data_IF_202625607630
#
_entry.id   IF_202625607630
#
_cell.length_a   1.000
_cell.length_b   1.000
_cell.length_c   1.000
_cell.angle_alpha   90.00
_cell.angle_beta   90.00
_cell.angle_gamma   90.00
#
_symmetry.space_group_name_H-M   'P 1'
#
loop_
_entity.id
_entity.type
_entity.pdbx_description
1 polymer ?
#
# COMPACT_ATOMS: atom_id res chain seq x y z
N UNK A 1 28.64 13.20 13.74
CA UNK A 1 27.42 12.36 12.84
C UNK A 1 26.56 13.48 12.20
N UNK A 2 26.58 14.14 10.77
CA UNK A 2 26.27 15.40 10.35
C UNK A 2 24.92 15.11 9.82
N UNK A 3 23.83 15.46 10.39
CA UNK A 3 22.60 15.58 9.92
C UNK A 3 22.75 16.58 9.17
N UNK A 4 22.46 16.38 7.82
CA UNK A 4 21.55 17.69 6.77
C UNK A 4 20.70 18.00 7.09
N UNK A 5 19.83 18.63 7.97
CA UNK A 5 18.71 19.26 7.80
C UNK A 5 18.66 19.61 6.50
N UNK A 6 17.71 19.44 5.33
CA UNK A 6 17.40 20.43 4.32
C UNK A 6 16.81 22.07 4.90
N UNK A 7 17.32 22.90 4.70
CA UNK A 7 16.62 24.32 5.44
C UNK A 7 15.45 24.41 4.01
N UNK A 8 14.22 24.57 4.43
CA UNK A 8 13.06 24.82 3.86
C UNK A 8 13.24 26.48 3.72
N UNK A 9 13.81 27.07 2.65
CA UNK A 9 13.60 28.22 2.14
C UNK A 9 12.07 28.64 2.37
N UNK A 10 11.53 30.02 3.11
CA UNK A 10 10.90 30.17 4.07
C UNK A 10 9.87 30.90 2.64
N UNK A 11 8.80 29.84 1.56
CA UNK A 11 8.19 30.35 0.87
C UNK A 11 7.13 29.00 0.99
N UNK A 12 5.66 29.29 0.62
CA UNK A 12 4.93 28.38 0.66
C UNK A 12 4.68 27.80 -0.79
N UNK A 13 5.97 26.66 -1.25
CA UNK A 13 6.02 26.51 -2.50
C UNK A 13 4.86 25.51 -2.86
N UNK A 14 4.02 25.09 -2.23
CA UNK A 14 2.75 24.31 -2.32
C UNK A 14 3.29 22.70 -2.21
N UNK A 15 4.26 22.27 -1.96
CA UNK A 15 5.12 21.27 -0.99
C UNK A 15 4.36 20.91 0.11
N UNK A 16 3.92 20.10 0.28
CA UNK A 16 4.03 18.99 1.58
C UNK A 16 4.20 17.73 1.89
N UNK A 17 4.68 17.26 3.02
CA UNK A 17 4.46 15.52 3.26
C UNK A 17 3.18 14.79 2.77
N UNK A 18 3.80 13.72 1.80
CA UNK A 18 2.86 13.26 1.62
C UNK A 18 1.68 12.34 2.34
N UNK A 19 0.18 12.45 2.30
CA UNK A 19 -0.54 11.77 3.27
C UNK A 19 -1.53 10.80 2.36
N UNK A 20 -1.23 9.57 3.18
CA UNK A 20 -1.33 8.17 2.46
C UNK A 20 -1.97 7.60 3.86
N UNK A 21 -3.69 7.46 3.16
CA UNK A 21 -4.52 7.02 4.02
C UNK A 21 -4.51 5.36 3.79
N UNK A 22 -4.94 4.10 4.83
CA UNK A 22 -5.38 3.00 4.63
C UNK A 22 -6.60 2.39 5.26
N UNK A 23 -7.17 1.82 3.83
CA UNK A 23 -8.18 1.36 4.38
C UNK A 23 -8.19 -0.48 4.82
N UNK A 24 -8.57 -0.79 5.54
CA UNK A 24 -8.34 -2.56 6.39
C UNK A 24 -9.74 -3.39 5.88
N UNK A 25 -10.45 -2.92 5.43
CA UNK A 25 -11.75 -3.76 5.28
C UNK A 25 -11.66 -5.19 5.18
N UNK A 26 -10.87 -5.60 4.14
CA UNK A 26 -10.77 -7.16 4.18
C UNK A 26 -10.35 -8.37 5.47
N UNK A 27 -9.11 -7.11 6.13
CA UNK A 27 -8.73 -7.30 7.59
C UNK A 27 -9.91 -7.36 8.62
N UNK A 28 -11.23 -7.37 8.31
CA UNK A 28 -12.23 -7.51 8.90
C UNK A 28 -13.63 -7.55 8.66
N UNK A 29 -13.66 -8.35 7.69
CA UNK A 29 -14.56 -8.98 7.22
C UNK A 29 -13.97 -10.66 6.58
N UNK A 30 -14.30 -11.93 7.64
CA UNK A 30 -13.87 -12.86 8.00
C UNK A 30 -14.34 -13.71 6.11
N UNK A 31 -14.60 -13.18 5.51
CA UNK A 31 -14.77 -14.03 3.71
C UNK A 31 -13.34 -13.58 3.23
N UNK A 32 -12.45 -12.35 3.50
CA UNK A 32 -11.33 -12.18 2.67
C UNK A 32 -10.38 -11.94 3.57
N UNK A 33 -10.35 -12.61 4.69
CA UNK A 33 -9.36 -13.52 5.58
C UNK A 33 -9.38 -15.08 5.68
N UNK A 34 -7.99 -15.75 5.99
CA UNK A 34 -7.79 -16.78 6.68
C UNK A 34 -8.76 -16.49 7.93
N UNK A 35 -9.63 -17.19 8.55
CA UNK A 35 -10.26 -17.28 10.28
C UNK A 35 -9.48 -18.52 11.01
N UNK A 36 -9.85 -19.47 10.36
CA UNK A 36 -9.16 -20.54 10.94
C UNK A 36 -8.09 -21.26 9.68
N UNK A 37 -7.42 -22.68 10.69
CA UNK A 37 -6.87 -23.36 10.10
C UNK A 37 -7.64 -24.50 8.78
N UNK A 38 -7.77 -24.91 7.62
CA UNK A 38 -8.75 -25.18 6.93
C UNK A 38 -9.72 -24.63 6.40
N UNK A 39 -9.40 -22.95 6.75
CA UNK A 39 -10.49 -22.09 5.52
C UNK A 39 -10.31 -22.14 4.01
N UNK A 40 -11.14 -22.44 3.18
CA UNK A 40 -11.34 -22.48 1.60
C UNK A 40 -11.29 -21.34 1.85
N UNK A 41 -10.44 -20.06 0.69
CA UNK A 41 -10.52 -18.69 0.44
C UNK A 41 -9.86 -19.31 -1.08
N UNK A 42 -10.28 -17.89 -2.00
CA UNK A 42 -9.87 -17.73 -3.38
C UNK A 42 -9.02 -16.39 -3.13
N UNK A 43 -7.66 -16.76 -3.81
CA UNK A 43 -6.51 -16.04 -3.40
C UNK A 43 -6.83 -15.14 -4.72
N UNK A 44 -5.74 -13.84 -5.05
CA UNK A 44 -5.65 -12.68 -5.89
C UNK A 44 -5.92 -12.93 -7.00
N UNK A 45 -5.09 -14.52 -7.35
CA UNK A 45 -5.38 -14.86 -8.83
C UNK A 45 -6.49 -15.79 -9.42
N UNK A 46 -7.38 -16.02 -8.68
CA UNK A 46 -8.74 -17.23 -8.66
C UNK A 46 -8.75 -18.10 -8.15
N UNK A 47 -7.66 -18.85 -7.64
CA UNK A 47 -7.37 -20.15 -7.37
C UNK A 47 -7.79 -20.30 -5.44
N UNK A 48 -8.55 -21.48 -5.82
CA UNK A 48 -9.12 -21.93 -4.69
C UNK A 48 -7.64 -22.56 -3.55
N UNK A 49 -7.94 -21.92 -2.32
CA UNK A 49 -6.48 -22.14 -1.65
C UNK A 49 -7.45 -22.56 0.07
N UNK A 50 -6.49 -23.72 0.72
CA UNK A 50 -6.75 -23.79 1.99
C UNK A 50 -6.04 -23.65 2.98
N UNK A 51 -6.58 -22.44 3.84
CA UNK A 51 -5.49 -21.49 5.02
C UNK A 51 -4.90 -22.81 5.58
N UNK A 52 -3.66 -22.62 6.06
CA UNK A 52 -2.89 -23.22 7.11
C UNK A 52 -3.13 -22.21 8.50
N UNK A 53 -2.42 -23.27 9.35
CA UNK A 53 -2.54 -22.41 11.13
C UNK A 53 -2.05 -21.19 10.64
N UNK A 54 -0.49 -21.17 10.18
CA UNK A 54 0.43 -20.21 9.80
C UNK A 54 -0.17 -19.02 9.20
N UNK A 55 -1.43 -19.25 8.44
CA UNK A 55 -1.86 -18.40 7.37
C UNK A 55 -3.58 -17.58 7.94
N UNK A 56 -3.98 -17.82 9.16
CA UNK A 56 -4.68 -17.41 10.02
C UNK A 56 -4.39 -15.79 10.28
N UNK A 57 -4.86 -15.00 10.37
CA UNK A 57 -5.06 -13.57 11.06
C UNK A 57 -6.14 -13.56 12.01
N UNK A 58 -5.27 -13.26 12.91
CA UNK A 58 -5.43 -12.98 14.50
C UNK A 58 -4.94 -11.84 14.60
N UNK A 59 -5.79 -11.15 15.77
CA UNK A 59 -6.14 -10.09 16.51
C UNK A 59 -4.62 -9.52 16.87
N UNK A 60 -3.47 -10.26 17.42
CA UNK A 60 -1.95 -9.54 17.20
C UNK A 60 -1.01 -9.35 15.98
N UNK A 61 -1.76 -10.56 14.98
CA UNK A 61 -1.61 -10.07 13.65
C UNK A 61 -1.91 -9.15 13.16
N UNK A 62 -3.33 -8.65 12.92
CA UNK A 62 -3.89 -7.12 12.40
C UNK A 62 -3.49 -6.39 13.33
N UNK A 63 -3.17 -6.28 14.74
CA UNK A 63 -2.22 -5.37 15.48
C UNK A 63 -1.35 -4.65 14.99
N UNK A 64 -0.38 -5.83 14.86
CA UNK A 64 1.38 -5.32 14.52
C UNK A 64 1.22 -4.80 13.14
N UNK A 65 0.63 -5.19 11.80
CA UNK A 65 0.42 -4.44 10.91
C UNK A 65 -0.22 -2.84 11.00
N UNK A 66 -1.50 -3.03 11.30
CA UNK A 66 -2.29 -1.52 11.79
C UNK A 66 -1.45 -0.73 12.56
N UNK A 67 -1.07 -1.09 13.62
CA UNK A 67 -0.89 -0.05 14.88
C UNK A 67 0.97 0.13 14.44
N UNK A 68 1.58 -0.87 14.36
CA UNK A 68 3.12 -0.47 14.33
C UNK A 68 3.74 -0.35 12.84
N UNK A 69 3.51 -1.39 11.90
CA UNK A 69 4.28 -1.75 10.98
C UNK A 69 3.70 -0.78 9.67
N UNK A 70 2.89 -0.84 9.26
CA UNK A 70 2.34 0.49 8.44
C UNK A 70 2.32 2.24 8.55
N UNK A 71 2.33 2.11 9.80
CA UNK A 71 2.30 3.84 10.64
C UNK A 71 3.26 4.10 10.70
N UNK A 72 4.59 3.08 10.83
CA UNK A 72 6.17 2.97 10.91
C UNK A 72 7.15 3.36 8.85
N UNK A 73 6.18 2.65 8.61
CA UNK A 73 6.67 2.76 6.92
C UNK A 73 6.22 3.83 6.19
N UNK A 74 4.59 4.03 6.57
CA UNK A 74 4.30 5.13 6.23
C UNK A 74 4.91 6.60 6.47
N UNK A 75 5.25 6.92 7.49
CA UNK A 75 6.02 7.66 8.24
C UNK A 75 7.71 7.92 7.65
N UNK A 76 8.12 6.36 7.18
CA UNK A 76 9.75 6.74 6.62
C UNK A 76 9.38 7.34 5.81
N UNK A 77 8.22 7.46 4.65
CA UNK A 77 7.92 7.56 3.22
C UNK A 77 7.49 9.37 3.36
N UNK A 78 7.19 9.73 4.23
CA UNK A 78 5.95 11.01 3.95
C UNK A 78 7.26 12.18 5.27
N UNK A 79 8.02 11.57 5.86
CA UNK A 79 9.31 12.28 6.33
C UNK A 79 10.38 12.74 4.96
N UNK A 80 10.22 12.18 3.81
CA UNK A 80 11.20 12.16 2.83
C UNK A 80 10.61 12.36 1.48
N UNK A 81 9.36 12.29 1.41
CA UNK A 81 8.35 12.22 -0.04
C UNK A 81 7.62 13.78 0.11
N UNK A 82 7.66 14.85 -0.19
CA UNK A 82 7.13 16.25 -0.40
C UNK A 82 6.24 15.90 -1.57
N UNK A 83 4.69 16.09 -2.01
CA UNK A 83 3.98 16.13 -2.64
C UNK A 83 3.30 16.97 -2.96
N UNK A 84 2.94 18.01 -4.05
CA UNK A 84 1.54 18.73 -3.96
C UNK A 84 0.57 18.45 -3.90
N UNK A 85 -0.17 18.41 -2.51
CA UNK A 85 -1.47 18.14 -2.05
C UNK A 85 -2.14 17.75 -2.79
N UNK A 86 -2.97 16.70 -3.44
CA UNK A 86 -4.48 16.82 -3.79
C UNK A 86 -5.33 17.42 -2.58
N UNK A 87 -6.23 18.53 -3.50
CA UNK A 87 -6.65 19.43 -3.02
C UNK A 87 -8.40 18.89 -3.15
N UNK A 88 -8.98 18.19 -3.57
CA UNK A 88 -10.13 17.30 -3.64
C UNK A 88 -10.06 16.21 -2.99
N UNK A 89 -11.49 14.89 -2.72
CA UNK A 89 -11.83 14.01 -2.46
C UNK A 89 -10.88 12.89 -3.53
N UNK A 90 -9.93 12.29 -3.19
CA UNK A 90 -10.05 11.47 -4.09
C UNK A 90 -11.06 9.99 -4.43
N UNK A 91 -11.38 10.28 -5.19
CA UNK A 91 -12.39 9.10 -5.63
C UNK A 91 -11.92 7.88 -6.70
N UNK A 92 -12.87 6.73 -6.02
CA UNK A 92 -11.88 5.74 -6.71
C UNK A 92 -12.68 5.25 -7.90
N UNK A 93 -12.76 5.42 -9.16
CA UNK A 93 -13.62 4.87 -9.98
C UNK A 93 -13.74 3.35 -9.87
N UNK A 94 -15.32 2.72 -11.16
CA UNK A 94 -15.79 1.59 -10.26
C UNK A 94 -14.87 0.43 -11.45
N UNK A 95 -14.24 0.84 -12.39
CA UNK A 95 -13.22 0.21 -13.51
C UNK A 95 -11.90 0.50 -13.58
N UNK A 96 -11.02 -0.25 -14.13
CA UNK A 96 -9.69 -0.15 -13.82
C UNK A 96 -8.52 0.16 -13.08
N UNK A 97 -9.20 -0.99 -11.98
CA UNK A 97 -8.48 -0.60 -10.75
C UNK A 97 -7.85 -1.97 -10.32
N UNK A 98 -7.12 -2.07 -11.92
CA UNK A 98 -6.00 -2.99 -11.26
C UNK A 98 -6.10 -4.06 -10.27
N UNK A 99 -5.05 -4.30 -9.21
CA UNK A 99 -4.78 -5.56 -8.13
C UNK A 99 -6.19 -4.74 -7.14
N UNK A 100 -6.13 -3.62 -6.98
CA UNK A 100 -7.34 -3.12 -6.21
C UNK A 100 -8.84 -3.93 -6.52
N UNK A 101 -8.94 -4.14 -7.78
CA UNK A 101 -10.25 -4.81 -7.97
C UNK A 101 -10.84 -6.16 -7.16
N UNK A 102 -9.44 -6.78 -6.67
CA UNK A 102 -9.49 -7.66 -5.34
C UNK A 102 -9.63 -7.15 -3.97
N UNK A 103 -9.90 -6.09 -3.37
CA UNK A 103 -10.03 -5.52 -2.51
C UNK A 103 -11.19 -5.00 -2.27
N UNK A 104 -11.21 -5.22 -1.18
CA UNK A 104 -13.15 -4.56 -0.62
C UNK A 104 -12.43 -2.98 -0.60
N UNK A 105 -13.51 -1.90 -1.61
CA UNK A 105 -13.53 -1.10 -1.77
C UNK A 105 -14.75 -0.43 -1.03
N UNK A 106 -14.62 0.82 0.27
CA UNK A 106 -15.90 1.20 0.52
C UNK A 106 -16.93 1.46 -0.21
N UNK A 107 -18.38 1.85 -0.34
CA UNK A 107 -18.72 2.81 -1.60
C UNK A 107 -18.47 3.90 -1.68
N UNK A 108 -18.71 4.72 0.26
CA UNK A 108 -17.93 5.70 0.08
C UNK A 108 -16.75 6.52 -0.68
N UNK A 109 -16.34 5.24 -1.00
CA UNK A 109 -14.49 5.93 -1.81
C UNK A 109 -15.11 6.07 -3.10
N UNK A 110 -15.97 5.10 -3.73
CA UNK A 110 -16.50 5.45 -5.13
C UNK A 110 -17.47 6.95 -5.53
N UNK A 111 -18.14 7.40 -4.54
CA UNK A 111 -18.65 8.15 -4.48
C UNK A 111 -18.21 9.36 -3.91
N UNK A 112 -18.35 9.47 -2.39
CA UNK A 112 -17.98 10.98 -1.73
C UNK A 112 -16.27 10.93 -1.83
N UNK A 113 -15.64 10.13 -2.50
CA UNK A 113 -14.09 9.79 -2.29
C UNK A 113 -13.46 10.09 -0.73
N UNK A 114 -12.13 10.14 -0.28
CA UNK A 114 -11.58 10.39 0.47
C UNK A 114 -10.89 11.57 0.77
N UNK A 115 -11.10 12.87 1.43
CA UNK A 115 -10.61 13.81 1.88
C UNK A 115 -9.59 13.38 2.58
N UNK A 116 -8.58 14.29 2.27
CA UNK A 116 -7.42 15.19 2.97
C UNK A 116 -6.08 13.82 3.15
N UNK A 117 -6.11 13.27 1.49
CA UNK A 117 -4.99 11.73 1.31
C UNK A 117 -4.95 11.87 0.01
N UNK A 118 -3.39 12.26 -0.02
CA UNK A 118 -2.88 11.75 -1.70
C UNK A 118 -2.86 10.52 -2.06
N UNK A 119 -2.97 9.40 -1.41
CA UNK A 119 -3.03 8.32 -1.76
C UNK A 119 -3.79 6.97 -0.80
N UNK A 120 -4.55 6.45 -1.33
CA UNK A 120 -5.98 5.54 -0.66
C UNK A 120 -4.93 4.02 -0.70
N UNK A 121 -4.48 3.12 0.26
CA UNK A 121 -3.87 1.76 0.47
C UNK A 121 -4.96 1.12 1.08
N UNK A 122 -4.91 0.38 0.16
CA UNK A 122 -5.75 -0.71 0.44
C UNK A 122 -5.49 -2.07 0.86
N UNK A 123 -5.38 -2.48 2.51
CA UNK A 123 -4.83 -2.96 3.05
C UNK A 123 -5.28 -4.57 3.47
N UNK A 124 -4.19 -5.39 2.95
CA UNK A 124 -4.91 -7.06 3.83
C UNK A 124 -3.84 -7.70 4.15
N UNK A 125 -4.15 -9.00 4.97
CA UNK A 125 -2.89 -9.85 5.50
C UNK A 125 -3.66 -11.28 5.16
N UNK A 126 -3.24 -11.73 3.80
CA UNK A 126 -3.62 -12.75 3.24
C UNK A 126 -2.86 -13.57 2.72
N UNK A 127 -2.55 -15.03 2.47
CA UNK A 127 -1.77 -16.08 2.13
C UNK A 127 -1.38 -15.57 0.68
N UNK A 128 0.37 -15.72 0.49
CA UNK A 128 1.10 -15.25 -0.91
C UNK A 128 2.14 -16.19 -0.45
N UNK A 129 2.09 -16.81 -1.98
CA UNK A 129 3.37 -17.67 -2.42
C UNK A 129 4.73 -16.97 -2.33
N UNK A 130 5.38 -17.35 -1.51
CA UNK A 130 6.90 -16.95 -1.07
C UNK A 130 7.23 -15.62 -1.19
N UNK A 131 6.22 -14.57 -0.98
CA UNK A 131 6.41 -13.21 -0.60
C UNK A 131 6.54 -12.60 1.06
N UNK A 132 6.97 -12.00 1.94
CA UNK A 132 6.70 -11.68 2.85
C UNK A 132 5.66 -10.34 2.81
N UNK A 133 5.43 -9.79 2.09
CA UNK A 133 4.65 -8.73 1.37
C UNK A 133 4.52 -8.18 0.38
N UNK A 134 3.29 -7.39 -0.12
CA UNK A 134 3.89 -7.07 -2.05
C UNK A 134 2.93 -5.87 -1.92
N UNK A 135 3.54 -5.00 -2.41
CA UNK A 135 2.22 -4.02 -2.72
C UNK A 135 2.25 -3.41 -4.31
N UNK A 136 1.46 -3.17 -5.00
CA UNK A 136 1.15 -1.90 -5.99
C UNK A 136 0.18 -1.59 -6.76
N UNK A 137 0.78 -0.63 -7.14
CA UNK A 137 -0.17 0.39 -7.50
C UNK A 137 -1.56 -0.21 -8.70
N UNK A 138 -2.49 0.52 -8.07
CA UNK A 138 -3.87 0.06 -8.75
C UNK A 138 -4.05 1.41 -9.56
N UNK A 139 -4.35 2.25 -9.40
CA UNK A 139 -5.17 3.65 -10.39
C UNK A 139 -3.94 4.94 -10.32
N UNK A 140 -4.22 5.81 -11.07
CA UNK A 140 -3.20 6.63 -11.51
C UNK A 140 -3.92 7.81 -12.16
N UNK A 141 -3.73 9.17 -11.68
CA UNK A 141 -4.58 10.42 -12.06
C UNK A 141 -4.14 10.38 -13.57
N UNK A 142 -4.78 11.59 -14.11
CA UNK A 142 -3.57 11.81 -15.62
C UNK A 142 -2.56 12.11 -15.68
N UNK A 143 -2.23 12.98 -14.69
CA UNK A 143 -0.66 12.92 -14.50
C UNK A 143 0.82 12.21 -14.24
N UNK A 144 -0.23 10.92 -14.28
CA UNK A 144 0.29 9.51 -14.20
C UNK A 144 0.70 8.92 -12.72
N UNK A 145 0.41 10.47 -12.10
CA UNK A 145 0.14 9.84 -10.20
C UNK A 145 -0.62 9.13 -9.85
N UNK A 146 0.21 8.01 -8.69
CA UNK A 146 -0.51 6.94 -8.12
C UNK A 146 -0.97 7.35 -7.06
N UNK A 147 -3.10 6.91 -6.91
CA UNK A 147 -3.80 7.65 -5.61
C UNK A 147 -4.57 6.75 -5.09
N UNK A 148 -4.26 5.42 -5.52
CA UNK A 148 -4.62 4.45 -4.91
C UNK A 148 -3.63 3.17 -5.40
N UNK A 149 -3.72 2.11 -4.16
CA UNK A 149 -2.49 0.94 -3.89
C UNK A 149 -3.23 -0.36 -3.26
N UNK A 150 -2.83 -1.25 -3.86
CA UNK A 150 -2.96 -2.12 -2.83
C UNK A 150 -1.66 -3.13 -1.79
N UNK A 151 -1.66 -3.25 -0.95
CA UNK A 151 -0.72 -3.62 -0.45
C UNK A 151 -1.18 -5.63 0.56
N UNK A 152 -0.45 -6.50 0.99
CA UNK A 152 -0.56 -7.28 1.34
C UNK A 152 0.36 -8.05 2.36
N UNK A 153 0.42 -8.13 3.56
CA UNK A 153 1.12 -8.97 4.10
C UNK A 153 0.94 -10.17 4.18
N UNK A 154 1.83 -11.56 4.06
CA UNK A 154 1.70 -12.66 4.39
C UNK A 154 1.84 -12.40 6.13
N UNK A 155 0.55 -13.46 6.22
CA UNK A 155 0.15 -13.86 7.84
C UNK A 155 1.42 -14.40 8.41
N UNK A 156 1.77 -15.48 8.18
CA UNK A 156 2.96 -16.06 8.55
C UNK A 156 4.72 -15.52 8.83
N UNK A 157 4.51 -14.44 8.28
CA UNK A 157 5.77 -13.35 8.13
C UNK A 157 5.42 -12.08 9.33
N UNK A 158 4.50 -11.93 9.63
CA UNK A 158 3.80 -10.74 10.43
C UNK A 158 4.70 -10.76 11.88
N UNK A 159 5.35 -9.80 12.19
CA UNK A 159 6.06 -9.68 13.11
C UNK A 159 6.70 -8.18 13.49
N UNK A 160 6.63 -8.02 14.88
CA UNK A 160 6.81 -6.39 15.17
C UNK A 160 8.43 -6.18 15.13
N UNK A 161 9.19 -5.98 13.71
CA UNK A 161 10.34 -5.98 13.72
C UNK A 161 10.81 -4.94 12.89
N UNK A 162 12.16 -4.70 13.04
CA UNK A 162 12.49 -3.22 12.46
C UNK A 162 12.73 -3.86 10.89
N UNK A 163 12.78 -5.08 10.31
CA UNK A 163 12.75 -5.61 9.31
C UNK A 163 11.69 -5.94 8.20
N UNK A 164 10.64 -6.33 9.17
CA UNK A 164 9.44 -6.09 8.35
C UNK A 164 8.96 -4.58 7.77
N UNK A 165 9.43 -3.64 9.65
CA UNK A 165 9.04 -2.24 8.52
C UNK A 165 9.59 -1.41 7.95
N UNK A 166 10.90 -1.89 7.62
CA UNK A 166 11.74 -1.82 6.20
C UNK A 166 10.66 -2.55 5.11
N UNK A 167 10.55 -4.30 5.04
CA UNK A 167 10.13 -4.31 3.90
C UNK A 167 8.68 -4.04 3.32
N UNK A 168 7.70 -3.67 4.49
CA UNK A 168 6.60 -2.75 4.24
C UNK A 168 7.07 -1.67 3.39
N UNK A 169 8.11 -0.62 4.08
CA UNK A 169 8.26 0.27 3.35
C UNK A 169 9.19 0.21 1.63
N UNK A 170 9.57 -0.85 1.66
CA UNK A 170 9.44 -1.44 0.53
C UNK A 170 9.00 -1.66 -0.84
N UNK A 171 8.08 -1.99 0.01
CA UNK A 171 6.52 -2.30 -0.96
C UNK A 171 5.78 -1.24 -1.25
N UNK A 172 5.82 -0.32 -0.49
CA UNK A 172 5.03 1.11 -0.33
C UNK A 172 6.16 1.35 -1.13
N UNK A 173 7.19 1.70 -1.53
CA UNK A 173 7.85 2.37 -2.49
C UNK A 173 7.39 1.58 -4.06
N UNK A 174 7.04 0.65 -3.98
CA UNK A 174 6.32 0.03 -5.69
C UNK A 174 5.38 0.80 -5.56
N UNK A 175 3.99 0.87 -4.52
CA UNK A 175 3.05 1.38 -4.46
C UNK A 175 3.23 3.03 -4.63
N UNK A 176 4.45 3.56 -4.61
CA UNK A 176 4.27 4.90 -4.92
C UNK A 176 4.78 5.49 -6.39
N UNK A 177 4.89 4.21 -7.20
CA UNK A 177 6.02 4.49 -8.06
C UNK A 177 7.42 4.21 -8.29
N UNK A 178 8.13 3.84 -7.45
CA UNK A 178 9.35 3.40 -7.17
C UNK A 178 9.32 2.21 -8.31
N UNK A 179 9.19 1.41 -9.62
CA UNK A 179 9.17 0.76 -9.94
C UNK A 179 9.68 0.96 -11.61
N UNK A 180 10.39 -0.25 -12.34
CA UNK A 180 10.58 -0.35 -14.02
C UNK A 180 9.49 0.22 -14.63
N UNK A 181 8.19 0.03 -14.97
CA UNK A 181 7.48 0.95 -15.96
C UNK A 181 7.54 2.36 -15.62
N UNK A 182 7.12 2.79 -14.79
CA UNK A 182 7.40 4.24 -14.12
C UNK A 182 8.30 4.81 -14.58
N UNK A 183 9.46 4.37 -14.43
CA UNK A 183 10.86 4.97 -14.73
C UNK A 183 11.21 4.57 -15.87
N UNK A 184 10.41 3.35 -17.02
CA UNK A 184 10.43 3.48 -18.64
C UNK A 184 9.52 4.95 -18.76
N UNK A 185 8.12 5.11 -18.25
CA UNK A 185 7.33 6.05 -19.05
C UNK A 185 7.83 7.35 -18.65
N UNK A 186 8.90 7.58 -17.61
CA UNK A 186 9.18 8.84 -17.35
C UNK A 186 10.76 9.09 -17.88
N UNK A 187 11.43 8.74 -18.93
CA UNK A 187 12.70 8.33 -19.16
C UNK A 187 14.19 8.75 -18.48
N UNK A 188 13.58 8.18 -17.76
CA UNK A 188 14.57 8.03 -16.24
C UNK A 188 15.34 6.46 -16.10
N UNK A 189 15.46 5.60 -16.96
CA UNK A 189 16.20 4.46 -17.23
C UNK A 189 16.84 4.61 -18.81
N UNK A 190 18.06 3.79 -18.89
CA UNK A 190 18.23 3.99 -20.54
C UNK A 190 19.27 2.46 -20.11
N UNK A 191 19.10 1.53 -21.27
CA UNK A 191 19.92 0.27 -21.82
C UNK A 191 21.53 1.28 -21.95
N UNK A 192 22.60 0.65 -21.08
CA UNK A 192 23.94 0.78 -21.54
C UNK A 192 24.21 -0.27 -22.32
N UNK A 193 24.41 -0.32 -23.39
CA UNK A 193 25.32 -1.74 -24.39
C UNK A 193 26.51 -2.29 -23.81
N UNK A 194 26.93 -3.63 -23.48
CA UNK A 194 28.02 -3.78 -23.32
C UNK A 194 29.35 -4.18 -24.09
#
# INVERSE_FOLDING_TARGET
MQAYTAVREDGDDGWAPIRIRVSAEDMHDPSRHCTAAGDLRIDYDGRAITCEADDVLTEERRSIILRQTLPAAIQLHSERLSVRPVTRPVVIPHTGLGLCKNFTIPQKHHTAGVAGTDVILYANIFPTSGLTAWASRCVRMDDGRPFAAAVNFAPRHVAATSRNVRVAAHELGHALGFAETPFSLFHMISEVPN
#
